data_IF_550159482409
#
_entry.id   IF_550159482409
#
_cell.length_a   1.000
_cell.length_b   1.000
_cell.length_c   1.000
_cell.angle_alpha   90.00
_cell.angle_beta   90.00
_cell.angle_gamma   90.00
#
_symmetry.space_group_name_H-M   'P 1'
#
loop_
_entity.id
_entity.type
_entity.pdbx_description
1 polymer ?
#
# COMPACT_ATOMS: atom_id res chain seq x y z
N UNK A 1 41.51 11.97 -51.19
CA UNK A 1 40.86 10.89 -49.72
C UNK A 1 40.06 12.26 -49.10
N UNK A 2 38.98 11.68 -48.91
CA UNK A 2 38.13 12.50 -47.82
C UNK A 2 38.20 12.47 -46.71
N UNK A 3 38.46 13.52 -46.34
CA UNK A 3 38.11 13.86 -44.56
C UNK A 3 36.54 13.06 -43.72
N UNK A 4 36.46 12.94 -43.08
CA UNK A 4 35.45 12.32 -41.87
C UNK A 4 35.91 12.90 -40.50
N UNK A 5 34.97 14.29 -40.49
CA UNK A 5 34.58 14.24 -38.98
C UNK A 5 33.54 13.76 -38.33
N UNK A 6 34.02 12.81 -37.67
CA UNK A 6 32.94 12.49 -36.32
C UNK A 6 32.44 13.56 -35.48
N UNK A 7 31.10 14.11 -35.92
CA UNK A 7 30.30 14.38 -34.96
C UNK A 7 28.96 14.01 -34.34
N UNK A 8 29.50 13.66 -32.90
CA UNK A 8 28.38 12.42 -32.40
C UNK A 8 27.99 13.43 -31.46
N UNK A 9 26.38 13.54 -32.06
CA UNK A 9 25.59 14.22 -30.96
C UNK A 9 24.69 14.04 -30.21
N UNK A 10 25.21 14.47 -29.06
CA UNK A 10 24.68 14.34 -27.57
C UNK A 10 23.78 14.92 -27.83
N UNK A 11 21.85 14.43 -28.12
CA UNK A 11 21.13 15.03 -28.14
C UNK A 11 20.44 14.95 -26.30
N UNK A 12 20.97 15.81 -26.03
CA UNK A 12 20.43 15.84 -24.22
C UNK A 12 18.84 15.89 -24.37
N UNK A 13 18.05 15.31 -23.59
CA UNK A 13 16.93 15.49 -23.14
C UNK A 13 16.79 16.09 -22.01
N UNK A 14 16.57 17.29 -22.66
CA UNK A 14 16.45 18.79 -21.83
C UNK A 14 14.58 17.98 -21.39
N UNK A 15 14.24 17.12 -20.23
CA UNK A 15 12.85 17.13 -19.15
C UNK A 15 13.37 18.30 -18.36
N UNK A 16 12.40 19.39 -18.91
CA UNK A 16 11.87 20.28 -18.28
C UNK A 16 11.08 19.81 -16.69
N UNK A 17 11.99 19.37 -15.82
CA UNK A 17 11.28 19.41 -14.31
C UNK A 17 10.57 21.31 -13.91
N UNK A 18 9.25 21.14 -13.98
CA UNK A 18 8.45 22.30 -13.79
C UNK A 18 9.07 22.29 -12.63
N UNK A 19 9.15 23.79 -11.97
CA UNK A 19 9.00 23.93 -10.36
C UNK A 19 8.61 23.77 -10.08
N UNK A 20 8.39 23.34 -8.77
CA UNK A 20 7.01 23.60 -8.13
C UNK A 20 5.95 24.81 -7.42
N UNK A 21 6.73 25.73 -7.72
CA UNK A 21 6.01 27.03 -7.94
C UNK A 21 5.24 26.94 -8.76
N UNK A 22 5.87 26.99 -10.44
CA UNK A 22 5.08 26.93 -11.19
C UNK A 22 3.85 26.14 -11.09
N UNK A 23 3.70 24.79 -11.10
CA UNK A 23 2.97 24.35 -10.88
C UNK A 23 1.46 24.24 -9.73
N UNK A 24 1.93 24.92 -8.69
CA UNK A 24 0.88 25.90 -7.67
C UNK A 24 0.35 27.06 -8.52
N UNK A 25 1.31 27.85 -9.41
CA UNK A 25 0.53 28.77 -10.14
C UNK A 25 -0.50 28.24 -11.33
N UNK A 26 -0.36 27.20 -11.74
CA UNK A 26 -0.49 26.18 -12.73
C UNK A 26 -1.94 26.10 -12.15
N UNK A 27 -1.97 25.16 -11.24
CA UNK A 27 -3.22 24.79 -10.30
C UNK A 27 -4.35 26.11 -9.67
N UNK A 28 -3.70 27.34 -9.76
CA UNK A 28 -4.63 28.55 -9.52
C UNK A 28 -5.35 29.07 -10.73
N UNK A 29 -4.57 29.13 -11.86
CA UNK A 29 -5.05 29.12 -13.30
C UNK A 29 -6.38 28.65 -13.43
N UNK A 30 -5.90 27.13 -13.32
CA UNK A 30 -7.22 26.43 -14.33
C UNK A 30 -8.26 26.49 -13.07
N UNK A 31 -8.19 26.67 -11.34
CA UNK A 31 -9.45 26.58 -10.42
C UNK A 31 -10.14 28.08 -11.05
N UNK A 32 -9.10 29.23 -11.39
CA UNK A 32 -10.08 29.92 -11.64
C UNK A 32 -10.73 30.23 -12.78
N UNK A 33 -9.66 29.43 -14.01
CA UNK A 33 -10.77 29.83 -14.96
C UNK A 33 -12.25 28.42 -14.99
N UNK A 34 -12.21 27.84 -14.37
CA UNK A 34 -13.12 26.78 -14.05
C UNK A 34 -14.45 28.00 -12.93
N UNK A 35 -13.96 28.23 -12.00
CA UNK A 35 -14.82 29.50 -11.33
C UNK A 35 -15.65 30.53 -12.57
N UNK A 36 -14.81 30.81 -13.22
CA UNK A 36 -15.20 31.92 -14.31
C UNK A 36 -15.81 31.66 -15.32
N UNK A 37 -16.01 29.67 -15.73
CA UNK A 37 -16.85 29.39 -16.68
C UNK A 37 -15.85 29.46 -18.33
N UNK A 38 -14.67 29.86 -17.84
CA UNK A 38 -14.14 30.32 -19.35
C UNK A 38 -13.67 28.96 -19.96
N UNK A 39 -14.31 28.27 -20.72
CA UNK A 39 -14.00 27.10 -21.63
C UNK A 39 -12.43 26.94 -22.23
N UNK A 40 -12.29 28.09 -23.03
CA UNK A 40 -11.22 28.20 -23.94
C UNK A 40 -10.45 28.02 -23.34
N UNK A 41 -10.02 29.20 -21.71
CA UNK A 41 -8.72 29.11 -20.89
C UNK A 41 -8.75 27.46 -20.36
N UNK A 42 -9.68 26.84 -19.93
CA UNK A 42 -9.46 25.62 -19.41
C UNK A 42 -8.85 24.28 -20.63
N UNK A 43 -9.22 24.65 -21.99
CA UNK A 43 -8.98 23.97 -23.22
C UNK A 43 -7.31 24.02 -23.09
N UNK A 44 -7.30 25.48 -23.17
CA UNK A 44 -5.61 25.90 -23.65
C UNK A 44 -4.64 25.55 -22.23
N UNK A 45 -5.32 25.77 -20.75
CA UNK A 45 -4.51 24.89 -19.53
C UNK A 45 -4.23 23.68 -19.65
N UNK A 46 -5.60 22.25 -19.92
CA UNK A 46 -5.52 21.32 -19.46
C UNK A 46 -5.50 20.31 -20.94
N UNK A 47 -5.35 21.35 -22.19
CA UNK A 47 -4.40 20.60 -23.48
C UNK A 47 -2.83 20.71 -23.65
N UNK A 48 -2.49 19.52 -23.91
CA UNK A 48 -1.00 19.85 -24.14
C UNK A 48 -0.40 20.86 -25.47
N UNK A 49 0.24 21.92 -25.08
CA UNK A 49 0.39 22.81 -26.52
C UNK A 49 1.30 22.36 -27.44
N UNK A 50 1.88 20.73 -27.12
CA UNK A 50 2.80 20.18 -28.48
C UNK A 50 2.24 18.78 -27.86
N UNK A 51 2.73 17.61 -29.09
CA UNK A 51 2.76 16.54 -28.93
C UNK A 51 3.77 15.85 -27.74
N UNK A 52 3.41 15.57 -26.71
CA UNK A 52 4.29 14.86 -25.72
C UNK A 52 4.73 15.82 -24.25
N UNK A 53 4.01 17.27 -24.82
CA UNK A 53 3.58 18.09 -23.24
C UNK A 53 2.79 17.56 -22.54
N UNK A 54 3.62 17.79 -20.97
CA UNK A 54 2.60 17.52 -19.68
C UNK A 54 1.37 18.80 -20.02
N UNK A 55 0.07 18.20 -19.59
CA UNK A 55 -1.18 19.72 -19.66
C UNK A 55 -1.21 19.21 -18.69
N UNK A 56 -2.07 20.61 -18.14
CA UNK A 56 -2.25 20.80 -16.97
C UNK A 56 -3.10 19.09 -16.16
N UNK A 57 -2.85 18.98 -14.77
CA UNK A 57 -3.89 18.36 -14.31
C UNK A 57 -5.44 18.29 -13.79
N UNK A 58 -5.78 17.92 -14.41
CA UNK A 58 -7.80 18.25 -14.78
C UNK A 58 -8.15 17.91 -12.93
N UNK A 59 -7.63 17.23 -12.62
CA UNK A 59 -7.95 16.68 -10.70
C UNK A 59 -7.00 17.17 -9.54
N UNK A 60 -6.38 18.97 -10.15
CA UNK A 60 -5.12 19.43 -9.49
C UNK A 60 -6.33 20.34 -8.21
N UNK A 61 -5.56 20.11 -7.06
CA UNK A 61 -6.41 20.62 -5.51
C UNK A 61 -5.72 21.78 -5.22
N UNK A 62 -6.50 22.52 -4.88
CA UNK A 62 -5.48 23.72 -3.81
C UNK A 62 -5.96 23.19 -2.26
N UNK A 63 -5.54 24.08 -1.55
CA UNK A 63 -5.12 24.19 0.09
C UNK A 63 -6.20 23.74 0.86
N UNK A 64 -7.74 23.74 0.36
CA UNK A 64 -8.99 23.25 0.66
C UNK A 64 -9.37 22.59 -0.23
N UNK A 65 -8.44 21.73 -0.53
CA UNK A 65 -8.87 20.08 -1.84
C UNK A 65 -9.78 20.31 -3.00
N UNK A 66 -10.32 21.86 -3.26
CA UNK A 66 -10.78 22.11 -4.18
C UNK A 66 -11.15 21.65 -5.36
N UNK A 67 -11.74 20.77 -6.18
CA UNK A 67 -10.82 20.50 -7.68
C UNK A 67 -11.82 21.70 -8.33
N UNK A 68 -11.32 21.91 -9.77
CA UNK A 68 -11.39 22.70 -10.91
C UNK A 68 -13.42 22.32 -10.84
N UNK A 69 -13.46 21.03 -10.90
CA UNK A 69 -15.08 20.91 -11.10
C UNK A 69 -16.15 21.19 -9.78
N UNK A 70 -15.22 21.41 -9.14
CA UNK A 70 -16.15 22.15 -7.38
C UNK A 70 -15.84 23.36 -7.45
N UNK A 71 -14.96 24.07 -8.22
CA UNK A 71 -14.83 25.40 -8.37
C UNK A 71 -16.33 25.97 -9.57
N UNK A 72 -16.29 25.23 -10.25
CA UNK A 72 -17.46 25.07 -11.60
C UNK A 72 -19.02 24.98 -11.21
N UNK A 73 -19.18 24.25 -10.56
CA UNK A 73 -20.13 23.87 -9.71
C UNK A 73 -20.77 24.46 -8.72
N UNK A 74 -19.82 24.93 -8.05
CA UNK A 74 -20.49 25.65 -6.86
C UNK A 74 -20.76 27.51 -7.85
N UNK A 75 -19.89 28.03 -8.33
CA UNK A 75 -20.06 28.51 -9.33
C UNK A 75 -21.39 28.90 -10.65
N UNK A 76 -22.06 27.09 -10.40
CA UNK A 76 -23.60 27.43 -11.43
C UNK A 76 -22.58 27.23 -13.29
N UNK A 77 -21.56 26.91 -13.59
CA UNK A 77 -20.91 26.83 -14.70
C UNK A 77 -21.21 25.57 -15.33
N UNK A 78 -22.26 25.33 -15.62
CA UNK A 78 -22.79 24.18 -16.69
C UNK A 78 -21.97 23.87 -17.98
N UNK A 79 -21.24 25.09 -18.46
CA UNK A 79 -20.41 25.03 -19.35
C UNK A 79 -19.16 24.28 -19.40
N UNK A 80 -18.65 24.44 -18.23
CA UNK A 80 -16.90 24.54 -17.77
C UNK A 80 -17.07 23.14 -17.20
N UNK A 81 -18.10 22.96 -16.63
CA UNK A 81 -18.83 21.29 -15.65
C UNK A 81 -19.09 20.38 -16.65
N UNK A 82 -19.61 20.71 -17.75
CA UNK A 82 -19.78 19.50 -19.06
C UNK A 82 -18.19 19.09 -19.61
N UNK A 83 -17.77 20.29 -19.94
CA UNK A 83 -16.09 20.37 -20.32
C UNK A 83 -15.34 19.81 -19.48
N UNK A 84 -15.11 19.88 -17.81
CA UNK A 84 -14.47 18.97 -17.61
C UNK A 84 -14.83 16.97 -16.83
N UNK A 85 -16.27 16.98 -17.02
CA UNK A 85 -16.83 15.83 -17.23
C UNK A 85 -16.33 15.15 -18.09
N UNK A 86 -16.89 15.55 -19.47
CA UNK A 86 -16.34 15.12 -20.22
C UNK A 86 -15.08 14.40 -20.71
N UNK A 87 -14.03 15.49 -20.04
CA UNK A 87 -12.46 14.51 -19.95
C UNK A 87 -12.01 14.14 -19.19
N UNK A 88 -13.03 13.56 -18.17
CA UNK A 88 -12.38 12.86 -17.15
C UNK A 88 -12.13 13.22 -16.08
N UNK A 89 -12.78 14.44 -15.37
CA UNK A 89 -12.57 14.69 -14.03
C UNK A 89 -13.05 13.74 -12.73
N UNK A 90 -12.60 14.08 -11.91
CA UNK A 90 -12.92 12.85 -10.97
C UNK A 90 -14.41 13.56 -10.33
N UNK A 91 -15.53 13.09 -10.10
CA UNK A 91 -16.71 13.36 -9.64
C UNK A 91 -16.80 12.57 -8.91
N UNK A 92 -16.93 11.35 -8.62
CA UNK A 92 -17.21 10.23 -7.56
C UNK A 92 -16.69 10.05 -6.56
N UNK A 93 -16.31 10.06 -5.14
CA UNK A 93 -16.20 10.76 -3.99
C UNK A 93 -14.82 11.04 -3.83
N UNK A 94 -14.80 12.45 -4.22
CA UNK A 94 -14.18 13.85 -4.06
C UNK A 94 -14.82 14.37 -3.64
N UNK A 95 -14.24 14.73 -2.28
CA UNK A 95 -14.76 15.60 -1.46
C UNK A 95 -13.50 17.06 -0.89
N UNK A 96 -14.33 18.39 -1.04
CA UNK A 96 -13.40 19.26 -0.07
C UNK A 96 -13.50 19.08 1.49
N UNK A 97 -12.15 19.76 1.86
CA UNK A 97 -12.11 19.59 3.28
C UNK A 97 -13.26 19.50 4.21
N UNK A 98 -14.28 20.28 4.00
CA UNK A 98 -15.79 20.18 4.36
C UNK A 98 -16.69 18.95 4.62
N UNK A 99 -15.93 17.97 3.83
CA UNK A 99 -16.63 16.89 3.55
C UNK A 99 -17.40 16.31 2.17
N UNK A 100 -17.75 17.68 1.63
CA UNK A 100 -18.95 18.27 0.86
C UNK A 100 -18.19 17.70 -0.91
N UNK A 101 -19.03 17.15 -1.77
CA UNK A 101 -19.03 16.90 -2.89
C UNK A 101 -19.13 17.80 -3.95
N UNK A 102 -19.05 18.05 -5.23
CA UNK A 102 -18.83 18.73 -6.14
C UNK A 102 -20.87 19.32 -6.86
N UNK A 103 -21.14 17.88 -6.73
CA UNK A 103 -22.92 17.83 -6.26
C UNK A 103 -23.66 19.15 -5.51
N UNK A 104 -23.12 18.34 -4.23
CA UNK A 104 -23.63 19.18 -3.24
C UNK A 104 -23.24 20.87 -2.99
N UNK A 105 -22.46 21.38 -3.48
CA UNK A 105 -21.61 22.38 -3.01
C UNK A 105 -22.87 23.08 -4.35
N UNK A 106 -23.05 22.64 -5.59
CA UNK A 106 -23.69 23.37 -6.01
C UNK A 106 -25.45 23.11 -5.69
N UNK A 107 -25.72 22.49 -5.29
CA UNK A 107 -26.61 22.35 -4.57
C UNK A 107 -26.90 23.63 -3.56
N UNK A 108 -25.67 23.72 -2.38
CA UNK A 108 -25.78 24.76 -1.66
C UNK A 108 -25.68 25.94 -2.56
N UNK A 109 -25.02 26.33 -3.43
CA UNK A 109 -25.39 27.36 -4.10
C UNK A 109 -26.68 27.84 -4.64
N UNK A 110 -27.40 26.84 -4.67
CA UNK A 110 -28.90 26.65 -6.00
C UNK A 110 -28.91 26.83 -7.42
N UNK A 111 -27.63 26.05 -7.87
CA UNK A 111 -28.00 25.71 -9.28
C UNK A 111 -28.08 23.79 -9.30
N UNK A 112 -29.40 23.80 -8.81
CA UNK A 112 -29.80 22.71 -8.99
C UNK A 112 -29.31 21.58 -9.90
N UNK A 113 -29.32 22.50 -11.18
CA UNK A 113 -29.78 21.63 -12.42
C UNK A 113 -28.20 21.11 -13.07
N UNK A 114 -26.67 21.99 -12.34
CA UNK A 114 -26.00 21.43 -12.40
C UNK A 114 -25.47 20.55 -11.14
N UNK A 115 -25.95 20.52 -10.24
CA UNK A 115 -25.85 19.38 -9.26
C UNK A 115 -26.16 17.82 -9.77
N UNK A 116 -27.22 18.25 -10.88
CA UNK A 116 -28.06 17.05 -11.43
C UNK A 116 -26.77 16.57 -12.66
N UNK A 117 -26.71 17.36 -13.41
CA UNK A 117 -25.31 17.45 -14.62
C UNK A 117 -24.74 16.52 -13.80
N UNK A 118 -23.92 16.46 -13.09
CA UNK A 118 -22.82 15.80 -12.01
C UNK A 118 -23.23 14.92 -11.97
N UNK A 119 -24.30 14.53 -11.00
CA UNK A 119 -24.34 13.15 -10.48
C UNK A 119 -25.42 12.02 -11.77
N UNK A 120 -26.00 12.92 -12.80
CA UNK A 120 -26.14 12.02 -13.96
C UNK A 120 -24.94 12.01 -15.51
N UNK A 121 -24.08 12.39 -14.89
CA UNK A 121 -23.18 12.07 -15.54
C UNK A 121 -22.24 10.86 -15.37
N UNK A 122 -22.62 10.01 -16.81
CA UNK A 122 -21.76 8.77 -16.79
C UNK A 122 -20.44 8.76 -17.53
N UNK A 123 -19.55 9.38 -16.95
CA UNK A 123 -17.92 9.41 -16.78
C UNK A 123 -17.80 8.81 -17.99
N UNK A 124 -17.54 9.90 -19.09
CA UNK A 124 -17.61 9.12 -20.61
C UNK A 124 -16.07 8.91 -20.58
N UNK A 125 -16.13 7.73 -20.18
CA UNK A 125 -15.24 6.65 -21.21
C UNK A 125 -15.17 6.71 -22.07
N UNK A 126 -14.69 6.67 -23.05
CA UNK A 126 -14.04 6.87 -24.33
C UNK A 126 -12.77 6.69 -24.14
N UNK A 127 -11.60 5.38 -24.62
CA UNK A 127 -12.19 4.49 -25.91
C UNK A 127 -13.14 2.87 -25.72
N UNK A 128 -13.86 2.53 -26.36
CA UNK A 128 -14.52 1.28 -26.49
C UNK A 128 -13.22 0.17 -26.75
N UNK A 129 -12.08 0.30 -27.07
CA UNK A 129 -11.06 -0.17 -27.84
C UNK A 129 -10.23 -0.43 -26.73
N UNK A 130 -10.06 -0.47 -26.11
CA UNK A 130 -9.40 -0.91 -24.35
C UNK A 130 -10.20 -1.25 -23.46
N UNK A 131 -11.09 -2.05 -23.68
CA UNK A 131 -12.02 -3.31 -22.78
C UNK A 131 -10.67 -4.31 -23.51
N UNK A 132 -9.57 -4.20 -22.94
CA UNK A 132 -9.10 -6.17 -22.44
C UNK A 132 -10.45 -6.26 -21.80
N UNK A 133 -10.85 -7.61 -22.92
CA UNK A 133 -11.76 -8.69 -22.44
C UNK A 133 -11.60 -8.91 -20.80
N UNK A 134 -12.22 -8.63 -20.16
CA UNK A 134 -12.43 -9.23 -18.96
C UNK A 134 -12.13 -10.72 -19.16
N UNK A 135 -10.68 -11.02 -18.42
CA UNK A 135 -10.13 -12.42 -18.67
C UNK A 135 -11.15 -12.89 -18.49
N UNK A 136 -11.61 -14.06 -19.02
CA UNK A 136 -12.82 -14.87 -18.28
C UNK A 136 -11.84 -15.63 -16.92
N UNK A 137 -12.67 -15.56 -16.01
CA UNK A 137 -11.73 -15.93 -14.85
C UNK A 137 -11.49 -17.48 -15.29
N UNK A 138 -10.53 -18.16 -15.26
CA UNK A 138 -9.97 -19.60 -15.30
C UNK A 138 -9.91 -19.81 -13.96
N UNK A 139 -10.75 -21.10 -14.22
CA UNK A 139 -10.80 -21.98 -12.92
C UNK A 139 -9.38 -23.17 -12.80
N UNK A 140 -8.86 -23.23 -11.97
CA UNK A 140 -7.74 -23.93 -11.55
C UNK A 140 -8.61 -25.17 -10.73
N UNK A 141 -8.33 -26.32 -11.39
CA UNK A 141 -8.46 -28.05 -10.76
C UNK A 141 -7.93 -28.10 -9.62
N UNK A 142 -6.57 -27.74 -9.55
CA UNK A 142 -5.25 -28.01 -8.57
C UNK A 142 -5.73 -26.94 -7.51
N UNK A 143 -5.96 -25.95 -7.25
CA UNK A 143 -5.97 -24.63 -6.54
C UNK A 143 -7.22 -24.29 -6.10
N UNK A 144 -8.25 -25.17 -6.69
CA UNK A 144 -9.85 -24.85 -6.30
C UNK A 144 -9.88 -23.51 -6.22
N UNK A 145 -9.45 -22.43 -7.01
CA UNK A 145 -9.58 -21.05 -7.51
C UNK A 145 -9.50 -20.37 -8.86
N UNK A 146 -10.76 -19.62 -8.83
CA UNK A 146 -10.49 -18.73 -9.68
C UNK A 146 -9.57 -17.42 -10.29
N UNK A 147 -8.70 -17.53 -11.40
CA UNK A 147 -8.18 -16.52 -11.11
C UNK A 147 -8.31 -15.58 -12.82
N UNK A 148 -7.60 -14.61 -12.37
CA UNK A 148 -7.31 -13.84 -13.91
C UNK A 148 -6.14 -13.39 -14.36
N UNK A 149 -5.29 -13.60 -13.44
CA UNK A 149 -3.74 -13.28 -13.89
C UNK A 149 -3.14 -14.27 -14.88
N UNK A 150 -2.30 -14.32 -15.92
CA UNK A 150 -1.45 -15.39 -16.64
C UNK A 150 -0.45 -15.81 -15.95
N UNK A 151 -0.02 -15.25 -14.86
CA UNK A 151 1.08 -16.20 -13.75
C UNK A 151 0.33 -16.59 -12.86
N UNK A 152 -0.92 -17.21 -13.12
CA UNK A 152 -1.61 -18.25 -11.71
C UNK A 152 -0.97 -19.16 -11.87
N UNK A 153 -0.37 -20.25 -12.70
CA UNK A 153 0.06 -21.41 -12.95
C UNK A 153 1.69 -21.20 -12.54
N UNK A 154 2.32 -19.95 -12.52
CA UNK A 154 3.73 -20.10 -12.31
C UNK A 154 3.91 -19.11 -11.19
N UNK A 155 2.34 -18.59 -9.83
CA UNK A 155 2.55 -17.99 -8.50
C UNK A 155 3.22 -19.10 -7.47
N UNK A 156 3.88 -18.76 -6.60
CA UNK A 156 4.63 -19.33 -5.68
C UNK A 156 3.21 -20.09 -4.82
N UNK A 157 2.04 -19.41 -4.49
CA UNK A 157 0.76 -19.89 -4.00
C UNK A 157 0.11 -21.58 -4.58
N UNK A 158 -0.02 -21.26 -6.54
CA UNK A 158 -0.18 -22.41 -6.85
C UNK A 158 0.51 -23.84 -7.40
N UNK A 159 2.70 -23.28 -7.11
CA UNK A 159 3.04 -24.23 -6.99
C UNK A 159 3.02 -24.90 -6.00
N UNK A 160 2.77 -24.30 -4.69
CA UNK A 160 2.91 -25.04 -2.84
C UNK A 160 1.51 -25.55 -3.46
N UNK A 161 0.51 -25.19 -4.23
CA UNK A 161 -0.58 -26.40 -4.22
C UNK A 161 -0.23 -27.57 -4.83
N UNK A 162 0.37 -27.62 -5.67
CA UNK A 162 0.60 -29.00 -6.81
C UNK A 162 1.75 -29.76 -5.44
N UNK A 163 2.57 -29.18 -4.63
CA UNK A 163 3.55 -29.92 -3.95
C UNK A 163 3.05 -30.83 -3.18
N UNK A 164 1.35 -30.36 -2.93
CA UNK A 164 0.34 -31.17 -1.95
C UNK A 164 0.02 -32.42 -2.60
N UNK A 165 0.40 -32.99 -3.98
CA UNK A 165 0.12 -34.27 -4.46
C UNK A 165 0.44 -35.76 -3.35
N UNK A 166 -0.89 -36.52 -3.21
CA UNK A 166 -0.43 -37.75 -2.60
C UNK A 166 1.22 -37.99 -2.11
N UNK A 167 1.25 -37.33 -0.79
CA UNK A 167 2.78 -37.68 0.20
C UNK A 167 2.90 -39.38 -0.28
N UNK A 168 4.04 -39.78 -0.78
CA UNK A 168 4.48 -41.30 -0.66
C UNK A 168 4.83 -41.33 0.72
N UNK A 169 4.78 -42.28 1.54
CA UNK A 169 5.01 -42.46 2.83
C UNK A 169 6.59 -41.72 2.87
N UNK A 170 6.52 -40.63 3.66
CA UNK A 170 7.90 -39.81 4.00
C UNK A 170 8.70 -40.20 5.20
N UNK A 171 9.78 -40.54 4.58
CA UNK A 171 11.03 -41.54 4.99
C UNK A 171 11.76 -40.23 5.84
N UNK A 172 12.08 -40.73 7.12
CA UNK A 172 12.27 -39.44 7.78
C UNK A 172 13.29 -37.90 6.90
N UNK A 173 13.66 -38.02 6.37
CA UNK A 173 14.90 -37.08 5.53
C UNK A 173 15.17 -36.80 4.06
N UNK A 174 13.42 -37.00 3.69
CA UNK A 174 12.84 -36.12 2.60
C UNK A 174 13.55 -36.64 1.21
N UNK A 175 14.50 -37.62 1.21
CA UNK A 175 15.35 -38.15 0.40
C UNK A 175 15.00 -39.44 -0.35
N UNK A 176 13.79 -38.85 -2.01
CA UNK A 176 13.42 -39.80 -2.60
C UNK A 176 13.65 -41.11 -2.96
N UNK A 177 13.59 -42.04 -2.85
CA UNK A 177 14.40 -43.79 -2.57
C UNK A 177 14.18 -43.98 -4.23
N UNK A 178 14.06 -43.16 -5.15
CA UNK A 178 14.00 -43.72 -6.62
C UNK A 178 15.75 -42.39 -6.69
N UNK A 179 16.13 -42.10 -5.81
CA UNK A 179 17.00 -41.35 -6.38
C UNK A 179 18.53 -41.95 -6.73
N UNK A 180 19.20 -41.84 -7.46
CA UNK A 180 20.73 -42.09 -7.33
C UNK A 180 21.52 -42.21 -6.52
N UNK A 181 21.43 -41.04 -5.72
CA UNK A 181 22.05 -40.64 -4.53
C UNK A 181 21.85 -41.71 -3.50
N UNK A 182 20.53 -41.92 -3.17
CA UNK A 182 20.11 -42.54 -1.84
C UNK A 182 20.42 -43.91 -2.39
N UNK A 183 20.38 -44.77 -3.59
CA UNK A 183 20.71 -45.94 -3.70
C UNK A 183 22.45 -45.92 -3.68
N UNK A 184 23.08 -44.89 -4.06
CA UNK A 184 24.61 -44.83 -3.53
C UNK A 184 24.92 -44.88 -2.16
N UNK A 185 24.33 -43.64 -1.43
CA UNK A 185 24.31 -44.19 0.03
C UNK A 185 23.85 -45.39 0.84
N UNK A 186 22.95 -46.18 -0.06
CA UNK A 186 22.91 -47.36 0.74
C UNK A 186 23.21 -48.28 0.45
N UNK A 187 24.54 -48.47 -0.85
CA UNK A 187 25.52 -49.11 -1.10
C UNK A 187 26.77 -48.99 -0.60
N UNK A 188 27.00 -47.79 0.21
CA UNK A 188 27.69 -46.71 1.16
C UNK A 188 27.87 -47.64 2.52
N UNK A 189 26.48 -48.31 2.92
CA UNK A 189 26.32 -48.95 3.84
C UNK A 189 26.12 -47.48 5.26
N UNK A 190 25.47 -46.80 4.51
CA UNK A 190 24.61 -46.12 4.84
C UNK A 190 22.99 -46.61 5.39
N UNK A 191 22.30 -46.61 6.96
CA UNK A 191 21.14 -46.40 7.21
C UNK A 191 20.11 -45.23 7.24
N UNK A 192 19.04 -45.16 6.90
CA UNK A 192 18.17 -44.17 7.11
C UNK A 192 17.93 -44.01 8.46
N UNK A 193 18.37 -42.42 8.65
CA UNK A 193 18.20 -42.09 10.36
C UNK A 193 19.69 -42.13 10.98
N UNK A 194 20.79 -42.60 10.20
CA UNK A 194 22.33 -42.87 10.44
C UNK A 194 22.99 -41.52 10.01
N UNK A 195 24.09 -40.41 10.81
CA UNK A 195 24.62 -39.59 9.94
C UNK A 195 25.31 -40.24 9.14
N UNK A 196 25.76 -38.52 8.12
CA UNK A 196 26.19 -38.97 6.99
C UNK A 196 27.98 -39.36 7.38
N UNK A 197 28.72 -40.34 7.13
CA UNK A 197 30.14 -40.61 7.22
C UNK A 197 30.04 -42.18 7.16
N UNK A 198 31.27 -42.44 6.88
CA UNK A 198 31.54 -44.08 7.02
C UNK A 198 31.13 -45.12 8.30
N UNK A 199 31.26 -44.13 9.94
CA UNK A 199 31.34 -44.65 10.84
C UNK A 199 29.38 -43.87 11.38
N UNK A 200 28.72 -43.47 10.88
CA UNK A 200 27.65 -42.73 10.99
C UNK A 200 27.94 -41.85 11.64
N UNK A 201 29.17 -40.97 11.38
CA UNK A 201 29.63 -39.56 12.36
C UNK A 201 29.07 -38.37 11.84
N UNK A 202 28.25 -38.22 10.90
CA UNK A 202 27.70 -36.74 10.85
C UNK A 202 26.56 -36.83 11.44
N UNK A 203 25.79 -35.58 11.02
CA UNK A 203 24.94 -35.02 11.86
C UNK A 203 23.95 -35.89 11.15
N UNK A 204 22.54 -36.13 12.06
CA UNK A 204 21.60 -37.11 11.32
C UNK A 204 20.42 -36.11 11.42
N UNK A 205 20.08 -35.07 12.06
CA UNK A 205 19.14 -34.36 12.58
C UNK A 205 19.79 -33.60 12.16
N UNK A 206 18.44 -32.25 11.17
CA UNK A 206 18.83 -30.75 11.25
C UNK A 206 19.58 -29.50 12.46
N UNK A 207 20.33 -28.80 12.28
CA UNK A 207 21.10 -28.30 13.11
C UNK A 207 19.98 -27.74 13.92
N UNK A 208 19.68 -27.87 15.15
CA UNK A 208 18.59 -27.21 16.28
C UNK A 208 19.00 -25.57 16.32
N UNK A 209 17.55 -24.98 15.46
CA UNK A 209 17.55 -23.75 15.94
C UNK A 209 17.11 -23.05 17.33
N UNK A 210 18.11 -22.22 17.38
CA UNK A 210 17.64 -21.10 18.59
C UNK A 210 17.45 -19.78 18.37
N UNK A 211 15.44 -20.31 18.92
CA UNK A 211 15.47 -18.54 18.94
C UNK A 211 15.73 -17.89 19.55
N UNK A 212 16.31 -16.17 19.33
CA UNK A 212 17.06 -15.46 20.53
C UNK A 212 15.76 -14.77 20.80
N UNK A 213 16.08 -14.55 21.91
CA UNK A 213 14.34 -13.60 22.83
C UNK A 213 14.91 -12.42 23.32
N UNK A 214 16.47 -12.75 23.45
CA UNK A 214 17.13 -11.31 23.99
C UNK A 214 17.64 -10.28 23.16
N UNK A 215 17.61 -8.86 23.46
CA UNK A 215 18.32 -7.36 22.72
C UNK A 215 19.64 -7.74 22.87
N UNK A 216 20.22 -8.33 23.63
CA UNK A 216 21.77 -8.69 23.47
C UNK A 216 22.51 -9.02 21.74
N UNK A 217 23.79 -8.83 21.79
CA UNK A 217 24.61 -8.92 20.88
C UNK A 217 24.44 -10.73 20.46
N UNK A 218 24.99 -10.70 19.51
CA UNK A 218 25.35 -12.36 19.07
C UNK A 218 26.67 -12.68 19.62
N UNK A 219 26.99 -13.66 20.37
CA UNK A 219 27.94 -13.83 21.32
C UNK A 219 28.85 -13.34 22.70
N UNK A 220 27.92 -12.40 23.74
CA UNK A 220 27.93 -11.69 24.37
C UNK A 220 27.65 -12.29 25.64
N UNK A 221 27.20 -13.27 25.64
CA UNK A 221 26.79 -14.50 26.64
C UNK A 221 27.18 -15.53 26.16
N UNK A 222 27.77 -16.98 27.07
CA UNK A 222 27.26 -18.53 26.48
C UNK A 222 25.96 -18.76 25.68
N UNK A 223 26.39 -19.11 24.31
CA UNK A 223 25.36 -19.34 23.48
C UNK A 223 23.98 -20.67 24.29
N UNK A 224 22.82 -19.90 23.94
CA UNK A 224 21.44 -20.45 24.81
C UNK A 224 21.87 -22.35 24.55
N UNK A 225 21.02 -23.09 25.54
CA UNK A 225 21.34 -24.52 24.74
C UNK A 225 20.33 -24.63 24.09
N UNK A 226 21.09 -25.05 22.65
CA UNK A 226 20.15 -25.62 21.59
C UNK A 226 19.08 -26.85 21.99
N UNK A 227 17.56 -26.47 21.42
CA UNK A 227 16.88 -27.09 22.04
C UNK A 227 16.01 -27.31 20.51
N UNK A 228 15.35 -28.26 20.27
CA UNK A 228 14.65 -28.38 18.86
C UNK A 228 13.55 -27.76 19.26
N UNK A 229 13.04 -26.85 18.32
CA UNK A 229 11.98 -25.93 18.31
C UNK A 229 10.86 -26.11 17.16
N UNK A 230 10.76 -27.37 17.14
CA UNK A 230 9.87 -28.10 16.20
C UNK A 230 8.25 -27.83 16.53
N UNK A 231 7.60 -26.74 16.78
CA UNK A 231 6.38 -26.67 17.16
C UNK A 231 5.51 -27.20 16.27
N UNK A 232 3.90 -27.96 16.72
CA UNK A 232 3.32 -28.58 15.95
C UNK A 232 2.43 -27.38 15.20
N UNK A 233 1.92 -27.65 13.91
CA UNK A 233 1.43 -26.71 12.99
C UNK A 233 0.12 -26.28 14.18
N UNK A 234 0.01 -24.99 13.69
CA UNK A 234 -1.19 -24.22 14.39
C UNK A 234 -0.60 -23.49 16.26
N UNK A 235 0.41 -24.49 16.91
CA UNK A 235 0.90 -23.97 18.27
C UNK A 235 0.89 -22.21 18.13
N UNK A 236 0.01 -21.93 19.27
CA UNK A 236 -0.75 -20.39 19.62
C UNK A 236 0.77 -20.18 20.77
N UNK A 237 0.90 -21.63 20.72
CA UNK A 237 2.35 -20.88 22.42
C UNK A 237 3.54 -20.26 21.94
N UNK A 238 3.47 -20.66 20.34
CA UNK A 238 5.16 -20.37 19.58
C UNK A 238 5.85 -18.72 19.61
N UNK A 239 4.33 -17.85 19.67
CA UNK A 239 4.62 -16.61 19.39
C UNK A 239 4.05 -15.93 20.90
N UNK A 240 3.55 -16.35 21.59
CA UNK A 240 3.30 -15.88 23.03
C UNK A 240 5.00 -15.74 23.09
N UNK A 241 4.62 -14.61 23.27
CA UNK A 241 5.71 -13.32 23.73
C UNK A 241 5.16 -13.22 25.87
N UNK A 242 6.37 -12.78 26.54
CA UNK A 242 5.71 -12.24 28.00
C UNK A 242 4.74 -10.66 27.48
N UNK A 243 4.20 -10.68 28.30
CA UNK A 243 3.29 -9.67 28.01
C UNK A 243 4.35 -8.43 28.38
N UNK A 244 4.07 -7.64 27.65
CA UNK A 244 4.75 -6.24 27.97
C UNK A 244 3.97 -5.45 29.17
N UNK A 245 4.94 -5.59 29.47
CA UNK A 245 4.09 -3.99 30.91
C UNK A 245 3.31 -2.81 30.03
N UNK A 246 2.51 -2.76 30.48
CA UNK A 246 1.93 -1.47 29.56
C UNK A 246 2.60 -0.23 30.64
N UNK A 247 3.61 0.52 29.56
CA UNK A 247 3.86 1.45 29.40
C UNK A 247 3.68 2.44 29.84
N UNK A 248 3.10 2.60 31.33
CA UNK A 248 2.63 4.06 32.00
C UNK A 248 3.38 4.93 31.13
N UNK A 249 2.15 5.88 30.68
CA UNK A 249 3.15 7.51 30.06
C UNK A 249 3.60 8.18 31.13
N UNK A 250 4.96 8.01 31.49
CA UNK A 250 5.71 8.94 32.46
C UNK A 250 5.45 10.24 32.24
N UNK A 251 4.40 11.10 32.90
CA UNK A 251 3.95 12.16 32.28
C UNK A 251 5.23 12.93 32.47
N UNK A 252 5.25 14.21 31.82
CA UNK A 252 6.50 15.21 32.26
C UNK A 252 6.25 15.64 33.54
N UNK A 253 7.40 16.08 34.21
CA UNK A 253 7.11 16.04 35.88
C UNK A 253 6.65 17.96 35.98
N UNK A 254 6.71 19.03 34.85
CA UNK A 254 5.81 19.89 34.82
C UNK A 254 4.19 19.88 34.59
N UNK A 255 3.43 18.20 34.47
CA UNK A 255 2.30 17.91 33.94
C UNK A 255 2.07 17.79 34.94
N UNK A 256 2.73 16.76 35.38
CA UNK A 256 2.17 15.82 37.21
C UNK A 256 2.17 16.81 38.27
N UNK A 257 2.89 17.96 38.27
CA UNK A 257 2.47 19.12 39.14
C UNK A 257 1.47 20.09 38.66
N UNK A 258 0.75 20.08 37.91
CA UNK A 258 -0.14 20.73 37.19
C UNK A 258 -1.57 19.51 37.58
N UNK A 259 -1.04 18.03 37.90
CA UNK A 259 -2.45 17.54 37.98
C UNK A 259 -2.69 17.86 39.81
N UNK A 260 -1.21 17.38 40.24
CA UNK A 260 -1.39 17.15 42.00
C UNK A 260 -1.86 18.78 42.09
N UNK A 261 -2.04 19.79 41.89
CA UNK A 261 -2.41 20.93 42.25
C UNK A 261 -3.95 20.77 41.46
N UNK A 262 -3.92 20.41 40.59
CA UNK A 262 -5.88 20.35 40.33
C UNK A 262 -6.40 19.52 41.20
N UNK A 263 -5.79 18.27 41.86
CA UNK A 263 -6.03 16.90 42.46
C UNK A 263 -6.56 17.61 43.77
N UNK A 264 -5.18 18.14 44.16
CA UNK A 264 -5.49 18.82 45.29
C UNK A 264 -6.60 20.44 45.75
N UNK A 265 -6.90 20.90 44.38
CA UNK A 265 -7.91 22.19 44.37
C UNK A 265 -9.01 21.85 45.05
N UNK A 266 -9.53 20.29 43.90
CA UNK A 266 -10.48 19.42 44.07
C UNK A 266 -11.25 18.91 44.95
N UNK A 267 -9.96 18.35 45.83
CA UNK A 267 -10.17 18.07 47.31
C UNK A 267 -10.50 18.94 48.53
N UNK A 268 -10.37 19.86 48.45
CA UNK A 268 -10.42 21.39 48.78
C UNK A 268 -11.57 22.01 48.91
N UNK A 269 -12.36 21.81 47.51
CA UNK A 269 -13.29 22.06 47.09
C UNK A 269 -14.54 21.51 47.08
N UNK A 270 -14.13 20.11 47.51
CA UNK A 270 -14.60 18.98 47.63
C UNK A 270 -15.10 19.02 48.93
N UNK A 271 -14.17 19.19 50.15
CA UNK A 271 -14.40 19.30 51.84
C UNK A 271 -15.22 20.55 51.75
N UNK A 272 -14.72 21.82 51.52
CA UNK A 272 -15.82 22.67 51.82
C UNK A 272 -17.27 22.43 50.95
N UNK A 273 -17.48 22.07 49.96
CA UNK A 273 -18.99 21.80 49.59
C UNK A 273 -19.37 20.47 50.77
N UNK A 274 -18.72 19.74 51.38
CA UNK A 274 -19.19 18.92 51.98
C UNK A 274 -19.70 19.14 53.33
N UNK A 275 -19.03 20.55 53.80
CA UNK A 275 -18.89 21.19 55.15
C UNK A 275 -17.92 20.75 56.16
N UNK A 276 -17.27 20.19 55.77
CA UNK A 276 -16.20 18.90 56.32
C UNK A 276 -15.17 19.98 57.40
N UNK A 277 -15.01 21.27 57.46
CA UNK A 277 -14.41 22.14 58.17
C UNK A 277 -13.97 21.57 60.15
N UNK A 278 -12.84 20.76 59.52
CA UNK A 278 -11.89 21.25 61.06
C UNK A 278 -10.37 21.01 60.58
#
# INVERSE_FOLDING_TARGET
MREATAQAGVSGRHGQRRSHVDEDKMTQWILKAAQEGNVAELRRLLEPREAGGAGGNINARDAFWWTPLMCAARAGQGAAVRYLLGRGAAWVGVCELGGRDAAQLAEEAGFPEVARMVRESHGETRHPENRLPSPNPQYCKTCDICFEDSNHYTSTAHLLSLARGPQLPNHPLGVPTSSPGFRLLLKGGWEPGMGLGPRGEGRANPVPTVLKRDQEGLGYRPAPQPRVTHFPARDLRAVSGKERALRVVTLSRRENRRQEEKDSAWERDLRTYMNLEF
#
